data_IF_654094522780
#
_entry.id   IF_654094522780
#
_cell.length_a   1.000
_cell.length_b   1.000
_cell.length_c   1.000
_cell.angle_alpha   90.00
_cell.angle_beta   90.00
_cell.angle_gamma   90.00
#
_symmetry.space_group_name_H-M   'P 1'
#
loop_
_entity.id
_entity.type
_entity.pdbx_description
1 polymer ?
#
# COMPACT_ATOMS: atom_id res chain seq x y z
N UNK A 1 0.33 -26.23 -0.54
CA UNK A 1 -0.69 -24.99 -0.06
C UNK A 1 -0.52 -23.78 -1.25
N UNK A 2 -1.32 -23.30 -2.55
CA UNK A 2 -1.06 -22.66 -3.51
C UNK A 2 -1.59 -21.05 -3.19
N UNK A 3 -0.61 -20.31 -2.07
CA UNK A 3 -1.57 -19.01 -1.44
C UNK A 3 -2.08 -17.96 -2.33
N UNK A 4 -1.48 -18.35 -4.23
CA UNK A 4 -2.45 -17.34 -5.16
C UNK A 4 -3.23 -17.87 -5.39
N UNK A 5 -4.08 -19.12 -5.17
CA UNK A 5 -4.82 -19.02 -5.37
C UNK A 5 -6.48 -19.50 -4.35
N UNK A 6 -5.70 -19.31 -3.33
CA UNK A 6 -6.84 -18.79 -2.24
C UNK A 6 -7.32 -16.91 -2.76
N UNK A 7 -8.59 -17.08 -2.85
CA UNK A 7 -8.84 -15.71 -3.34
C UNK A 7 -8.45 -14.85 -2.17
N UNK A 8 -8.86 -14.94 -1.17
CA UNK A 8 -8.45 -14.07 0.09
C UNK A 8 -7.28 -13.67 0.80
N UNK A 9 -6.22 -14.53 0.50
CA UNK A 9 -4.61 -14.43 0.39
C UNK A 9 -4.32 -13.66 -0.73
N UNK A 10 -4.85 -13.74 -1.95
CA UNK A 10 -4.36 -13.06 -2.90
C UNK A 10 -4.90 -11.73 -2.78
N UNK A 11 -6.05 -11.24 -2.72
CA UNK A 11 -6.53 -10.33 -2.34
C UNK A 11 -5.68 -9.10 -1.32
N UNK A 12 -6.00 -9.81 0.08
CA UNK A 12 -4.87 -9.23 0.97
C UNK A 12 -3.28 -8.59 0.20
N UNK A 13 -2.76 -9.37 -0.29
CA UNK A 13 -1.41 -9.04 -0.59
C UNK A 13 -1.50 -7.91 -1.38
N UNK A 14 -2.41 -8.41 -2.55
CA UNK A 14 -2.39 -6.79 -3.73
C UNK A 14 -3.18 -5.40 -2.82
N UNK A 15 -3.67 -6.08 -1.92
CA UNK A 15 -4.55 -4.85 -1.17
C UNK A 15 -3.35 -4.01 -0.36
N UNK A 16 -2.33 -5.09 0.15
CA UNK A 16 -1.18 -4.75 1.33
C UNK A 16 -0.15 -3.78 0.25
N UNK A 17 0.01 -4.01 -0.91
CA UNK A 17 0.91 -3.27 -1.99
C UNK A 17 0.37 -1.87 -1.98
N UNK A 18 -0.87 -2.15 -2.41
CA UNK A 18 -1.28 -0.82 -3.30
C UNK A 18 -1.85 0.03 -2.08
N UNK A 19 -2.17 -0.34 -0.83
CA UNK A 19 -2.11 0.63 -0.04
C UNK A 19 -0.71 1.41 0.44
N UNK A 20 0.18 0.62 0.86
CA UNK A 20 1.71 0.74 0.95
C UNK A 20 2.13 1.96 0.14
N UNK A 21 1.96 1.58 -1.12
CA UNK A 21 2.74 2.66 -2.20
C UNK A 21 1.80 3.78 -1.94
N UNK A 22 0.08 3.99 -2.15
CA UNK A 22 -0.37 5.19 -1.73
C UNK A 22 -0.52 5.96 -0.97
N UNK A 23 -0.64 5.44 0.08
CA UNK A 23 -0.24 6.11 1.33
C UNK A 23 0.65 6.37 1.68
N UNK A 24 2.15 5.72 1.59
CA UNK A 24 3.40 6.21 1.82
C UNK A 24 3.96 7.27 0.81
N UNK A 25 4.03 7.03 -0.48
CA UNK A 25 4.02 8.52 -1.16
C UNK A 25 3.21 9.57 -1.02
N UNK A 26 1.97 9.14 -1.12
CA UNK A 26 0.97 10.88 -0.54
C UNK A 26 1.94 11.60 0.34
N UNK A 27 1.78 10.71 1.78
CA UNK A 27 2.04 11.44 2.83
C UNK A 27 3.57 12.12 2.89
N UNK A 28 4.76 11.29 2.26
CA UNK A 28 6.25 11.52 2.02
C UNK A 28 5.89 12.58 1.38
N UNK A 29 5.58 13.43 -0.14
CA UNK A 29 5.47 14.09 -0.85
C UNK A 29 4.78 15.60 0.05
N UNK A 30 3.65 15.12 0.74
CA UNK A 30 2.76 16.45 1.88
C UNK A 30 4.00 16.30 2.46
N UNK A 31 4.86 15.59 3.33
CA UNK A 31 5.75 16.32 4.47
C UNK A 31 6.89 17.05 3.95
N UNK A 32 7.62 16.57 2.69
CA UNK A 32 8.26 16.82 1.92
C UNK A 32 7.80 18.35 1.51
N UNK A 33 6.49 18.17 0.64
CA UNK A 33 5.93 19.78 0.68
C UNK A 33 6.22 21.06 2.34
N UNK A 34 5.95 20.45 2.43
CA UNK A 34 5.85 21.29 4.27
C UNK A 34 7.43 21.54 4.83
N UNK A 35 8.15 20.72 4.81
CA UNK A 35 9.21 20.86 5.50
C UNK A 35 10.81 21.17 5.23
N UNK A 36 10.96 20.43 4.17
CA UNK A 36 11.99 20.17 2.91
C UNK A 36 13.06 19.29 3.82
N UNK A 37 12.69 18.70 5.11
CA UNK A 37 13.97 18.51 6.07
C UNK A 37 13.92 16.60 5.96
N UNK A 38 14.83 15.99 5.48
CA UNK A 38 15.44 14.87 5.54
C UNK A 38 14.81 13.89 6.20
N UNK A 39 15.41 14.50 7.26
CA UNK A 39 15.26 13.62 8.36
C UNK A 39 14.04 13.37 9.21
N UNK A 40 12.99 14.18 8.84
CA UNK A 40 11.13 14.42 9.00
C UNK A 40 10.33 13.64 8.20
N UNK A 41 11.09 13.45 7.22
CA UNK A 41 10.41 12.87 6.10
C UNK A 41 10.95 11.38 6.27
N UNK A 42 12.36 11.25 6.70
CA UNK A 42 12.54 9.70 6.36
C UNK A 42 12.23 9.24 7.68
N UNK A 43 11.98 9.74 8.67
CA UNK A 43 10.95 9.37 10.37
C UNK A 43 9.79 9.30 10.18
N UNK A 44 9.09 9.97 9.35
CA UNK A 44 7.65 10.00 9.01
C UNK A 44 7.19 8.39 8.43
N UNK A 45 8.21 8.48 7.27
CA UNK A 45 8.22 7.41 6.52
C UNK A 45 8.19 5.76 7.46
N UNK A 46 9.09 5.48 8.21
CA UNK A 46 9.51 4.64 9.25
C UNK A 46 8.13 4.53 9.85
N UNK A 47 7.70 5.47 10.76
CA UNK A 47 6.50 5.41 11.46
C UNK A 47 5.41 4.78 10.74
N UNK A 48 5.12 5.95 9.72
CA UNK A 48 3.55 5.52 9.16
C UNK A 48 3.63 3.66 8.41
N UNK A 49 4.62 3.63 8.02
CA UNK A 49 5.00 2.37 7.43
C UNK A 49 4.58 1.05 8.55
N UNK A 50 5.60 1.18 9.61
CA UNK A 50 5.00 0.32 10.99
C UNK A 50 3.78 0.29 11.24
N UNK A 51 3.30 1.39 11.33
CA UNK A 51 1.82 1.83 12.32
C UNK A 51 0.72 1.51 11.11
N UNK A 52 1.00 1.91 10.26
CA UNK A 52 -0.28 1.38 8.79
C UNK A 52 -0.27 -0.25 8.29
N UNK A 53 1.02 -0.77 8.39
CA UNK A 53 1.08 -2.17 8.42
C UNK A 53 0.75 -3.15 9.91
N UNK A 54 0.72 -2.75 11.01
CA UNK A 54 0.00 -3.66 11.84
C UNK A 54 -1.51 -2.85 11.98
N UNK A 55 -1.92 -1.74 11.90
CA UNK A 55 -3.90 -1.68 11.88
C UNK A 55 -3.90 -2.15 10.84
N UNK A 56 -3.46 -2.36 9.55
CA UNK A 56 -4.23 -3.30 8.54
C UNK A 56 -3.73 -4.77 8.48
N UNK A 57 -3.00 -4.93 9.05
CA UNK A 57 -2.51 -6.24 9.15
C UNK A 57 -3.71 -7.19 10.60
N UNK A 58 -4.02 -6.20 11.20
CA UNK A 58 -4.85 -6.63 12.71
C UNK A 58 -6.34 -6.84 12.03
N UNK A 59 -6.37 -5.94 11.20
CA UNK A 59 -7.81 -4.96 10.77
C UNK A 59 -8.18 -6.63 9.07
N UNK A 60 -7.37 -6.91 9.07
CA UNK A 60 -7.78 -7.97 7.80
C UNK A 60 -7.80 -9.30 8.79
N UNK A 61 -6.81 -9.19 9.66
CA UNK A 61 -7.14 -10.64 10.83
C UNK A 61 -8.47 -10.60 11.54
N UNK A 62 -9.31 -9.06 11.90
CA UNK A 62 -10.36 -9.25 12.19
C UNK A 62 -11.30 -9.59 11.59
N UNK A 63 -11.32 -8.82 10.36
CA UNK A 63 -12.44 -8.83 9.39
C UNK A 63 -12.54 -10.47 8.67
N UNK A 64 -11.67 -10.83 8.45
CA UNK A 64 -11.79 -12.16 8.22
C UNK A 64 -12.33 -13.42 9.23
N UNK A 65 -11.67 -13.27 10.41
CA UNK A 65 -12.45 -13.56 11.88
C UNK A 65 -13.66 -13.55 11.64
N UNK A 66 -14.41 -11.99 11.49
CA UNK A 66 -15.87 -11.55 11.71
C UNK A 66 -17.14 -12.46 10.56
N UNK A 67 -15.74 -12.14 9.29
CA UNK A 67 -16.31 -13.10 7.99
C UNK A 67 -17.00 -14.43 8.37
N UNK A 68 -15.78 -15.28 9.22
CA UNK A 68 -15.73 -16.78 8.90
C UNK A 68 -17.00 -16.67 10.12
N UNK A 69 -17.02 -16.23 11.44
CA UNK A 69 -18.24 -16.09 12.29
C UNK A 69 -19.74 -16.05 11.39
N UNK A 70 -20.00 -15.24 10.61
CA UNK A 70 -21.09 -15.10 9.48
C UNK A 70 -21.47 -15.95 8.47
N UNK A 71 -20.33 -16.66 8.52
CA UNK A 71 -20.32 -17.93 7.70
C UNK A 71 -20.56 -19.04 8.53
N UNK A 72 -19.99 -19.49 9.68
CA UNK A 72 -20.40 -20.49 10.73
C UNK A 72 -21.80 -20.27 10.61
N UNK A 73 -22.39 -19.15 10.92
CA UNK A 73 -23.90 -18.97 11.36
C UNK A 73 -24.59 -19.23 10.17
N UNK A 74 -24.37 -18.93 9.07
CA UNK A 74 -25.26 -19.28 7.63
C UNK A 74 -24.78 -20.64 6.76
N UNK A 75 -23.88 -21.54 7.86
CA UNK A 75 -23.27 -23.14 7.80
C UNK A 75 -22.89 -22.99 6.09
N UNK A 76 -21.73 -22.11 6.05
CA UNK A 76 -20.85 -22.14 4.66
C UNK A 76 -19.54 -22.10 5.76
N UNK A 77 -18.77 -23.30 4.78
CA UNK A 77 -17.67 -23.67 5.13
C UNK A 77 -16.48 -22.45 4.82
N UNK A 78 -15.70 -21.69 5.24
CA UNK A 78 -14.44 -21.18 5.48
C UNK A 78 -13.63 -22.02 5.34
N UNK A 79 -12.57 -22.18 4.64
CA UNK A 79 -11.19 -22.65 4.57
C UNK A 79 -9.90 -22.58 4.92
N UNK A 80 -10.03 -20.75 4.51
CA UNK A 80 -8.56 -20.03 5.07
C UNK A 80 -8.66 -19.60 6.35
N UNK A 81 -7.34 -19.29 6.42
CA UNK A 81 -6.90 -18.94 7.76
C UNK A 81 -6.90 -17.01 8.17
N UNK A 82 -7.72 -16.92 9.26
CA UNK A 82 -7.74 -15.53 9.02
C UNK A 82 -5.85 -14.79 9.38
N UNK A 83 -5.52 -15.50 10.78
CA UNK A 83 -4.17 -15.03 10.94
C UNK A 83 -3.38 -14.80 9.89
N UNK A 84 -3.28 -16.51 8.99
CA UNK A 84 -2.52 -16.35 7.32
C UNK A 84 -2.48 -15.01 6.99
N UNK A 85 -3.92 -14.67 6.43
CA UNK A 85 -4.41 -12.94 5.98
C UNK A 85 -4.08 -12.17 6.12
N UNK A 86 -4.19 -11.75 7.71
CA UNK A 86 -3.45 -10.48 8.52
C UNK A 86 -2.26 -10.42 7.99
N UNK A 87 -1.28 -11.71 8.48
CA UNK A 87 0.23 -11.49 8.35
C UNK A 87 0.93 -11.55 7.02
N UNK A 88 -0.10 -11.94 5.54
CA UNK A 88 0.37 -11.35 4.20
C UNK A 88 0.14 -9.93 4.30
N UNK A 89 -1.02 -8.78 4.50
CA UNK A 89 -1.47 -7.75 4.26
C UNK A 89 0.07 -7.10 5.14
N UNK A 90 0.14 -7.85 6.91
CA UNK A 90 1.13 -6.67 6.95
C UNK A 90 2.59 -6.98 6.44
N UNK A 91 2.99 -8.00 5.94
CA UNK A 91 4.39 -8.24 5.24
C UNK A 91 4.08 -7.53 3.98
N UNK A 92 3.07 -7.62 3.07
CA UNK A 92 2.94 -7.08 2.00
C UNK A 92 2.97 -5.65 2.26
N UNK A 93 2.14 -4.80 2.99
CA UNK A 93 2.40 -3.26 3.52
C UNK A 93 3.95 -2.88 3.61
N UNK A 94 4.45 -3.71 5.00
CA UNK A 94 5.71 -3.77 4.97
C UNK A 94 6.93 -3.88 4.01
N UNK A 95 6.74 -4.27 2.83
CA UNK A 95 7.23 -4.18 1.71
C UNK A 95 7.03 -3.30 0.67
N UNK A 96 5.61 -3.42 0.54
CA UNK A 96 5.40 -1.97 -0.45
C UNK A 96 5.69 -0.52 -0.49
N UNK A 97 5.62 -0.57 1.53
CA UNK A 97 6.17 0.84 1.73
C UNK A 97 7.29 1.00 1.60
N UNK A 98 8.55 0.10 1.75
CA UNK A 98 9.89 0.46 1.64
C UNK A 98 10.50 1.20 -0.18
N UNK A 99 9.23 0.84 -0.52
CA UNK A 99 9.83 1.04 -2.09
C UNK A 99 9.90 2.47 -2.44
N UNK A 100 8.62 3.49 -2.05
CA UNK A 100 8.86 4.81 -1.73
C UNK A 100 9.66 5.10 -1.08
N UNK A 101 10.20 4.64 0.08
CA UNK A 101 11.05 4.95 1.24
C UNK A 101 12.51 4.74 0.93
N UNK A 102 12.71 3.92 0.30
CA UNK A 102 14.07 3.31 -0.13
C UNK A 102 14.87 4.63 -0.92
N UNK A 103 14.37 5.70 -2.18
CA UNK A 103 15.44 6.64 -2.61
C UNK A 103 15.60 7.76 -1.42
N UNK A 104 14.73 7.89 -0.41
CA UNK A 104 15.31 9.06 0.53
C UNK A 104 16.39 8.73 1.74
N UNK A 105 16.98 7.09 1.34
CA UNK A 105 17.70 6.95 1.90
C UNK A 105 19.16 7.05 1.22
N UNK A 106 18.95 6.95 0.19
CA UNK A 106 19.88 6.42 -1.08
C UNK A 106 20.44 7.87 -1.81
N UNK A 107 19.50 8.75 -2.14
CA UNK A 107 19.29 9.74 -3.02
C UNK A 107 19.71 11.25 -2.60
N UNK A 108 19.90 12.34 -3.25
CA UNK A 108 20.08 13.90 -2.86
C UNK A 108 18.58 13.55 -2.76
N UNK A 109 17.99 14.77 -1.72
CA UNK A 109 16.85 14.93 -1.25
C UNK A 109 16.15 15.54 -3.13
N UNK A 110 16.51 16.38 -3.77
CA UNK A 110 15.94 16.73 -5.09
C UNK A 110 15.85 15.82 -6.16
N UNK A 111 16.44 14.41 -5.89
CA UNK A 111 16.32 13.53 -6.84
C UNK A 111 15.42 12.49 -6.14
N UNK A 112 15.26 12.10 -5.13
CA UNK A 112 14.63 11.58 -4.11
C UNK A 112 13.24 11.50 -4.18
N UNK A 113 12.46 12.77 -4.45
CA UNK A 113 11.45 12.86 -4.46
C UNK A 113 10.82 12.28 -5.85
N UNK A 114 11.87 12.49 -7.32
CA UNK A 114 11.12 12.24 -8.28
C UNK A 114 11.59 10.84 -8.23
N UNK A 115 12.37 10.23 -7.79
CA UNK A 115 12.39 8.99 -8.11
C UNK A 115 11.83 8.19 -7.02
N UNK A 116 11.24 8.48 -5.78
CA UNK A 116 10.24 7.95 -4.93
C UNK A 116 8.65 8.13 -6.17
N UNK A 117 8.11 9.12 -6.47
CA UNK A 117 7.22 9.40 -7.15
C UNK A 117 7.32 7.76 -7.60
N UNK A 118 8.26 7.80 -9.06
CA UNK A 118 8.69 7.35 -9.99
C UNK A 118 8.47 5.67 -9.71
N UNK A 119 9.44 5.56 -9.18
CA UNK A 119 9.32 3.89 -8.23
C UNK A 119 7.81 3.43 -7.93
N UNK A 120 6.78 4.09 -7.39
CA UNK A 120 5.61 4.16 -6.79
C UNK A 120 5.06 3.94 -8.43
N UNK A 121 4.80 4.69 -8.97
CA UNK A 121 4.51 4.69 -10.17
C UNK A 121 4.39 3.33 -11.33
N UNK A 122 6.05 3.02 -11.06
CA UNK A 122 6.05 1.50 -11.62
C UNK A 122 5.57 0.68 -11.00
N UNK A 123 5.83 0.73 -9.43
CA UNK A 123 5.23 -0.49 -8.75
C UNK A 123 4.23 -0.77 -9.06
N UNK A 124 3.18 0.36 -8.96
CA UNK A 124 1.53 0.17 -8.78
C UNK A 124 0.92 -0.11 -10.66
N UNK A 125 1.97 0.52 -11.54
CA UNK A 125 1.71 -0.31 -12.38
C UNK A 125 2.28 -2.00 -13.08
N UNK A 126 3.13 -2.29 -12.26
CA UNK A 126 3.30 -3.90 -12.37
C UNK A 126 2.65 -4.42 -11.36
N UNK A 127 1.99 -3.70 -10.34
CA UNK A 127 1.23 -4.67 -9.48
C UNK A 127 -0.01 -5.03 -10.03
N UNK A 128 -0.80 -3.45 -10.85
CA UNK A 128 -2.03 -3.22 -11.11
C UNK A 128 -2.13 -4.49 -12.69
N UNK A 129 -0.97 -4.30 -13.46
CA UNK A 129 -0.48 -5.26 -14.96
C UNK A 129 -0.99 -6.51 -14.48
N UNK A 130 -0.27 -7.23 -13.43
CA UNK A 130 0.03 -8.25 -12.86
C UNK A 130 -1.11 -8.85 -12.30
N UNK A 131 -1.47 -8.27 -11.13
CA UNK A 131 -3.28 -8.78 -11.02
C UNK A 131 -4.27 -8.53 -12.20
N UNK A 132 -4.39 -7.72 -12.87
CA UNK A 132 -5.40 -7.10 -14.47
C UNK A 132 -5.02 -9.01 -15.26
N UNK A 133 -3.81 -9.39 -15.29
CA UNK A 133 -3.84 -10.84 -15.37
C UNK A 133 -4.15 -11.91 -15.37
N UNK A 134 -3.89 -11.74 -13.61
CA UNK A 134 -4.26 -12.84 -12.91
C UNK A 134 -5.79 -13.41 -12.92
N UNK A 135 -6.45 -11.56 -12.38
CA UNK A 135 -7.18 -12.25 -12.41
C UNK A 135 -8.45 -12.04 -13.69
N UNK A 136 -7.57 -11.94 -15.11
CA UNK A 136 -8.58 -12.41 -16.27
C UNK A 136 -9.49 -11.03 -16.71
N UNK A 137 -9.22 -9.75 -15.94
CA UNK A 137 -9.43 -8.68 -16.62
C UNK A 137 -8.75 -7.43 -17.27
N UNK A 138 -8.98 -6.76 -17.84
CA UNK A 138 -7.83 -5.78 -19.02
C UNK A 138 -6.87 -5.64 -18.00
N UNK A 139 -5.73 -5.78 -18.33
CA UNK A 139 -4.22 -5.61 -17.14
C UNK A 139 -4.41 -4.11 -17.13
N UNK A 140 -4.11 -3.17 -18.49
CA UNK A 140 -3.93 -1.47 -18.64
C UNK A 140 -5.19 -0.97 -18.11
N UNK A 141 -6.45 -1.28 -17.76
CA UNK A 141 -7.31 -0.50 -16.97
C UNK A 141 -6.86 -0.91 -15.51
N UNK A 142 -6.42 -1.71 -15.25
CA UNK A 142 -6.79 -2.03 -13.61
C UNK A 142 -4.88 -1.11 -13.55
N UNK A 143 -4.03 -1.13 -14.36
CA UNK A 143 -2.61 -0.72 -13.68
C UNK A 143 -2.92 1.09 -13.77
N UNK A 144 -3.84 1.91 -14.94
CA UNK A 144 -4.26 2.90 -14.45
C UNK A 144 -4.83 3.28 -13.30
N UNK A 145 -6.02 2.58 -13.13
CA UNK A 145 -6.85 2.86 -11.72
C UNK A 145 -5.91 2.73 -10.41
N UNK A 146 -4.90 1.43 -10.27
CA UNK A 146 -4.32 2.30 -9.41
C UNK A 146 -3.46 2.97 -9.25
N UNK A 147 -2.57 3.39 -10.23
CA UNK A 147 -2.03 4.68 -10.67
C UNK A 147 -2.57 5.87 -10.65
N UNK A 148 -3.91 6.19 -11.06
CA UNK A 148 -4.82 7.04 -10.56
C UNK A 148 -5.10 7.55 -8.88
N UNK A 149 -5.25 6.16 -8.47
CA UNK A 149 -5.27 6.30 -6.78
C UNK A 149 -4.18 6.83 -6.14
N UNK A 150 -2.68 6.88 -6.45
CA UNK A 150 -1.61 7.08 -6.56
C UNK A 150 -1.54 8.69 -6.80
N UNK A 151 -2.02 9.01 -7.70
CA UNK A 151 -1.79 10.27 -8.39
C UNK A 151 -2.48 11.09 -7.84
N UNK A 152 -3.80 10.94 -7.16
CA UNK A 152 -5.38 11.70 -6.30
C UNK A 152 -4.38 11.55 -4.68
N UNK A 153 -3.63 10.95 -4.56
CA UNK A 153 -3.49 10.81 -2.88
C UNK A 153 -2.10 11.87 -2.81
N UNK A 154 -1.46 11.62 -4.23
CA UNK A 154 0.06 12.89 -4.16
C UNK A 154 -0.26 14.26 -3.97
N UNK A 155 -1.66 14.36 -4.91
CA UNK A 155 -2.00 15.90 -5.09
C UNK A 155 -2.15 16.22 -3.73
N UNK A 156 -3.45 15.48 -2.85
CA UNK A 156 -4.15 15.43 -1.65
C UNK A 156 -2.98 15.72 -0.45
N UNK A 157 -1.49 15.03 -0.62
CA UNK A 157 -0.64 15.35 0.32
C UNK A 157 0.34 16.65 -0.13
N UNK A 158 0.01 16.96 -1.43
CA UNK A 158 0.94 18.04 -1.45
C UNK A 158 0.03 19.49 -1.19
N UNK A 159 -1.19 19.05 -1.06
CA UNK A 159 -1.91 20.56 -1.20
C UNK A 159 -1.99 20.68 0.00
N UNK A 160 -1.96 19.40 1.32
CA UNK A 160 -2.07 19.35 2.74
C UNK A 160 -0.66 20.34 3.04
N UNK A 161 0.12 19.82 2.77
CA UNK A 161 1.61 20.08 3.10
C UNK A 161 2.37 21.13 2.48
N UNK A 162 1.70 21.88 1.70
CA UNK A 162 1.65 23.59 1.23
C UNK A 162 0.89 24.40 2.04
N UNK A 163 -0.49 23.67 2.68
CA UNK A 163 -1.39 24.49 3.31
C UNK A 163 -0.90 24.68 4.76
N UNK A 164 -0.19 24.16 5.30
CA UNK A 164 0.12 24.18 6.81
C UNK A 164 1.67 25.15 6.28
N UNK A 165 2.08 25.51 5.56
CA UNK A 165 3.48 26.26 5.67
C UNK A 165 3.18 27.16 4.39
N UNK A 166 1.72 27.68 4.27
CA UNK A 166 1.86 29.35 3.79
C UNK A 166 1.72 30.43 4.98
#
# INVERSE_FOLDING_TARGET
MNILREPDYFKQIIFGFDDAFVSTVGILVGIAAATADPYLIFLTGIVVIGVEALSMGVGAFLSEKASHQLQESERKRSTDNPMLGGVLMFVSYILGGCVPLVPYIVLPFGLAISVSIGATFLGLFALGFIKGRLVKVNPWRSAIEMMSVAGAAIIVGYALGKVIHS
#
